data_IF_425553507242
#
_entry.id   IF_425553507242
#
_cell.length_a   1.000
_cell.length_b   1.000
_cell.length_c   1.000
_cell.angle_alpha   90.00
_cell.angle_beta   90.00
_cell.angle_gamma   90.00
#
_symmetry.space_group_name_H-M   'P 1'
#
loop_
_entity.id
_entity.type
_entity.pdbx_description
1 polymer ?
#
# COMPACT_ATOMS: atom_id res chain seq x y z
N UNK A 1 10.19 -13.14 22.63
CA UNK A 1 9.58 -11.89 22.89
C UNK A 1 8.57 -11.75 21.29
N UNK A 2 9.44 -12.51 20.18
CA UNK A 2 8.93 -12.41 18.71
C UNK A 2 9.24 -13.81 18.23
N UNK A 3 8.99 -14.80 18.58
CA UNK A 3 9.43 -16.47 18.59
C UNK A 3 8.22 -16.28 17.46
N UNK A 4 6.89 -16.12 17.50
CA UNK A 4 5.89 -16.74 16.19
C UNK A 4 6.24 -16.07 14.90
N UNK A 5 6.98 -14.06 15.37
CA UNK A 5 7.10 -13.21 13.97
C UNK A 5 7.85 -13.66 13.39
N UNK A 6 9.35 -14.07 14.12
CA UNK A 6 10.15 -15.25 13.60
C UNK A 6 10.13 -16.71 12.89
N UNK A 7 9.22 -17.46 13.44
CA UNK A 7 8.74 -18.79 12.48
C UNK A 7 8.14 -18.12 11.12
N UNK A 8 7.44 -17.08 11.06
CA UNK A 8 6.52 -16.44 10.00
C UNK A 8 7.61 -15.76 9.19
N UNK A 9 8.50 -14.94 9.52
CA UNK A 9 9.64 -14.67 8.47
C UNK A 9 10.62 -15.71 8.23
N UNK A 10 10.87 -16.69 8.39
CA UNK A 10 11.72 -17.71 8.18
C UNK A 10 10.31 -18.80 7.15
N UNK A 11 9.52 -18.41 7.53
CA UNK A 11 8.18 -19.62 6.65
C UNK A 11 8.21 -18.60 5.45
N UNK A 12 8.16 -17.56 5.72
CA UNK A 12 8.08 -16.54 4.23
C UNK A 12 9.63 -16.41 3.52
N UNK A 13 10.63 -16.41 4.39
CA UNK A 13 12.22 -16.66 3.48
C UNK A 13 12.10 -17.94 2.44
N UNK A 14 11.89 -18.93 3.34
CA UNK A 14 12.30 -20.15 2.75
C UNK A 14 11.11 -20.44 1.77
N UNK A 15 10.33 -19.57 1.31
CA UNK A 15 9.24 -19.64 0.63
C UNK A 15 8.74 -18.28 -0.58
N UNK A 16 9.36 -17.62 -0.28
CA UNK A 16 9.37 -17.09 -1.26
C UNK A 16 10.10 -16.56 -2.66
N UNK A 17 10.88 -17.45 -3.00
CA UNK A 17 11.50 -17.97 -4.46
C UNK A 17 10.75 -18.44 -5.05
N UNK A 18 9.82 -19.37 -4.11
CA UNK A 18 9.06 -20.54 -5.02
C UNK A 18 7.84 -19.71 -5.03
N UNK A 19 7.02 -18.70 -4.65
CA UNK A 19 6.42 -17.46 -4.94
C UNK A 19 6.47 -16.95 -6.09
N UNK A 20 7.77 -16.28 -5.87
CA UNK A 20 8.08 -15.49 -7.35
C UNK A 20 8.12 -16.47 -8.38
N UNK A 21 8.81 -17.45 -8.34
CA UNK A 21 8.93 -18.56 -9.50
C UNK A 21 7.60 -19.05 -9.96
N UNK A 22 6.81 -19.55 -9.31
CA UNK A 22 5.64 -20.33 -9.81
C UNK A 22 4.43 -19.09 -10.23
N UNK A 23 4.14 -17.82 -9.83
CA UNK A 23 3.65 -16.82 -9.63
C UNK A 23 3.54 -15.72 -10.56
N UNK A 24 4.77 -14.69 -10.48
CA UNK A 24 5.53 -13.63 -10.88
C UNK A 24 6.46 -14.12 -11.69
N UNK A 25 6.91 -15.29 -12.09
CA UNK A 25 7.59 -15.64 -13.58
C UNK A 25 7.35 -16.76 -14.18
N UNK A 26 5.89 -16.87 -13.83
CA UNK A 26 5.14 -17.44 -15.06
C UNK A 26 4.73 -17.57 -16.26
N UNK A 27 5.50 -18.27 -17.25
CA UNK A 27 4.79 -17.88 -18.32
C UNK A 27 3.71 -17.15 -19.03
N UNK A 28 2.96 -18.08 -18.78
CA UNK A 28 1.67 -17.70 -18.76
C UNK A 28 0.81 -16.23 -18.43
N UNK A 29 1.41 -15.62 -17.31
CA UNK A 29 1.73 -14.56 -16.60
C UNK A 29 2.35 -13.62 -17.61
N UNK A 30 3.17 -13.63 -17.97
CA UNK A 30 4.18 -12.87 -18.50
C UNK A 30 3.41 -12.85 -20.20
N UNK A 31 2.91 -13.81 -20.52
CA UNK A 31 2.30 -13.95 -22.21
C UNK A 31 1.01 -12.96 -22.06
N UNK A 32 0.19 -13.21 -20.72
CA UNK A 32 -1.01 -12.65 -20.83
C UNK A 32 -1.55 -11.36 -19.99
N UNK A 33 -0.65 -11.31 -19.78
CA UNK A 33 -0.89 -9.46 -18.98
C UNK A 33 0.51 -8.46 -19.21
N UNK A 34 1.24 -8.88 -19.93
CA UNK A 34 3.05 -7.71 -20.87
C UNK A 34 2.12 -6.79 -21.01
N UNK A 35 1.16 -7.03 -21.90
CA UNK A 35 0.15 -5.52 -22.98
C UNK A 35 -0.70 -5.56 -22.44
N UNK A 36 -1.62 -5.58 -21.49
CA UNK A 36 -2.50 -5.49 -21.20
C UNK A 36 -3.46 -4.82 -19.78
N UNK A 37 -4.17 -3.46 -20.19
CA UNK A 37 -4.64 -2.58 -18.95
C UNK A 37 -3.14 -1.77 -18.80
N UNK A 38 -2.64 -0.91 -19.69
CA UNK A 38 -1.50 -0.08 -19.99
C UNK A 38 -2.30 1.16 -19.35
N UNK A 39 -1.09 1.92 -18.71
CA UNK A 39 -1.41 3.10 -17.66
C UNK A 39 0.21 4.18 -18.38
N UNK A 40 -0.13 5.00 -18.36
CA UNK A 40 0.95 6.08 -19.20
C UNK A 40 1.14 7.12 -17.82
N UNK A 41 2.81 7.59 -17.05
CA UNK A 41 2.86 8.21 -15.96
C UNK A 41 1.83 9.81 -16.07
N UNK A 42 1.80 10.21 -17.06
CA UNK A 42 0.35 11.42 -17.54
C UNK A 42 -0.64 10.67 -17.14
N UNK A 43 -1.41 9.62 -17.60
CA UNK A 43 -2.85 9.19 -17.18
C UNK A 43 -2.66 8.82 -15.46
N UNK A 44 -1.51 8.47 -14.88
CA UNK A 44 -1.28 8.19 -13.45
C UNK A 44 -1.91 9.73 -12.45
N UNK A 45 -0.72 10.88 -13.42
CA UNK A 45 -1.52 11.90 -12.80
C UNK A 45 -2.60 12.22 -13.05
N UNK A 46 -3.31 12.88 -14.49
CA UNK A 46 -4.18 12.94 -14.95
C UNK A 46 -5.53 12.61 -14.05
N UNK A 47 -5.43 11.38 -13.77
CA UNK A 47 -6.65 10.57 -12.56
C UNK A 47 -6.23 10.29 -11.50
N UNK A 48 -5.26 10.75 -10.55
CA UNK A 48 -4.80 10.93 -9.64
C UNK A 48 -4.94 9.32 -8.88
N UNK A 49 -4.24 8.36 -10.11
CA UNK A 49 -3.88 7.75 -9.65
C UNK A 49 -2.30 7.58 -8.21
N UNK A 50 -3.01 6.31 -7.92
CA UNK A 50 -1.57 6.07 -6.65
C UNK A 50 -1.02 4.56 -6.08
N UNK A 51 -0.55 4.64 -5.67
CA UNK A 51 0.15 3.17 -4.91
C UNK A 51 0.73 2.56 -6.31
N UNK A 52 0.35 0.91 -6.06
CA UNK A 52 0.85 0.15 -6.71
C UNK A 52 0.33 0.77 -8.89
N UNK A 53 -0.50 0.98 -8.67
CA UNK A 53 -0.90 1.60 -10.05
C UNK A 53 -0.04 2.62 -10.62
N UNK A 54 0.43 4.04 -9.48
CA UNK A 54 1.16 4.86 -9.93
C UNK A 54 2.79 3.90 -10.43
N UNK A 55 3.16 3.30 -9.24
CA UNK A 55 4.34 3.35 -8.81
C UNK A 55 4.72 1.62 -10.41
N UNK A 56 3.46 1.43 -10.89
CA UNK A 56 3.72 0.42 -12.08
C UNK A 56 4.41 0.83 -13.91
N UNK A 57 3.98 2.34 -13.62
CA UNK A 57 3.71 3.40 -14.73
C UNK A 57 4.90 4.08 -14.37
N UNK A 58 6.05 3.75 -13.81
CA UNK A 58 7.08 4.73 -13.31
C UNK A 58 7.36 5.88 -12.43
N UNK A 59 6.02 6.13 -12.09
CA UNK A 59 5.93 7.06 -10.79
C UNK A 59 6.45 6.93 -9.56
N UNK A 60 7.33 7.44 -9.49
CA UNK A 60 7.95 7.49 -7.85
C UNK A 60 6.96 8.11 -7.07
N UNK A 61 6.25 7.66 -5.94
CA UNK A 61 5.60 8.25 -5.09
C UNK A 61 5.15 7.28 -3.97
N UNK A 62 5.21 7.67 -3.05
CA UNK A 62 5.11 6.58 -1.86
C UNK A 62 4.90 7.65 -0.67
N UNK A 63 3.76 7.63 0.42
CA UNK A 63 3.58 8.12 1.26
C UNK A 63 4.50 8.12 2.48
N UNK A 64 4.96 7.09 2.80
CA UNK A 64 6.06 6.47 3.69
C UNK A 64 7.41 6.73 3.83
N UNK A 65 7.37 7.25 2.22
CA UNK A 65 9.39 7.35 1.55
C UNK A 65 8.63 9.81 1.49
N UNK A 66 8.05 9.63 0.75
CA UNK A 66 7.74 11.36 0.40
C UNK A 66 7.05 12.22 1.80
N UNK A 67 6.44 11.85 2.75
CA UNK A 67 6.13 12.41 4.18
C UNK A 67 5.85 11.40 5.09
N UNK A 68 6.61 11.01 5.39
CA UNK A 68 7.11 9.78 6.30
C UNK A 68 6.03 10.15 7.77
N UNK A 69 5.67 9.09 8.54
CA UNK A 69 4.71 9.06 9.57
C UNK A 69 4.62 8.12 10.41
N UNK A 70 4.87 7.96 11.04
CA UNK A 70 4.90 7.26 12.67
C UNK A 70 6.34 6.98 12.36
N UNK A 71 7.18 5.48 12.19
CA UNK A 71 8.29 5.45 12.39
C UNK A 71 8.73 5.26 11.18
N UNK A 72 8.25 5.67 9.74
CA UNK A 72 8.91 5.28 8.40
C UNK A 72 9.82 6.12 7.94
N UNK A 73 9.88 7.34 8.70
CA UNK A 73 11.47 7.47 8.49
C UNK A 73 13.17 7.28 9.21
N UNK A 74 12.81 5.93 9.86
CA UNK A 74 13.30 5.24 10.99
C UNK A 74 13.74 3.92 10.47
N UNK A 75 13.16 4.05 9.47
CA UNK A 75 13.48 2.57 8.81
C UNK A 75 14.00 2.62 7.09
N UNK A 76 14.89 1.63 6.53
CA UNK A 76 15.51 1.89 4.84
C UNK A 76 14.26 1.19 4.06
N UNK A 77 13.88 1.89 3.36
CA UNK A 77 13.22 1.68 1.68
C UNK A 77 13.14 2.66 0.89
N UNK A 78 12.56 1.73 -0.04
CA UNK A 78 12.59 3.02 -1.92
C UNK A 78 11.73 2.55 -2.22
N UNK A 79 11.86 3.25 -3.34
CA UNK A 79 9.99 3.41 -4.26
C UNK A 79 10.49 1.71 -5.28
N UNK A 80 9.74 0.91 -4.74
CA UNK A 80 9.22 -0.62 -5.96
C UNK A 80 8.66 -0.15 -7.44
N UNK A 81 9.03 0.29 -8.26
CA UNK A 81 8.73 0.79 -9.40
C UNK A 81 8.77 -0.26 -10.88
N UNK A 82 7.74 -0.02 -11.64
CA UNK A 82 8.14 -0.42 -13.45
C UNK A 82 7.74 0.21 -14.02
N UNK A 83 8.22 0.79 -15.32
CA UNK A 83 8.18 1.70 -16.35
C UNK A 83 6.66 1.42 -17.29
N UNK A 84 6.35 0.07 -17.61
CA UNK A 84 5.50 -0.37 -18.58
C UNK A 84 4.02 -0.09 -18.10
N UNK A 85 3.58 0.03 -17.30
CA UNK A 85 2.20 0.36 -16.35
C UNK A 85 0.95 -0.44 -16.65
N UNK A 86 1.74 -2.00 -17.17
CA UNK A 86 0.53 -2.87 -17.70
C UNK A 86 0.19 -3.72 -16.53
N UNK A 87 -0.60 -4.81 -16.05
CA UNK A 87 -1.19 -5.49 -15.30
C UNK A 87 0.00 -6.78 -14.53
N UNK A 88 0.75 -7.07 -15.77
CA UNK A 88 1.99 -7.44 -14.93
C UNK A 88 3.13 -7.17 -13.74
N UNK A 89 3.43 -5.91 -14.47
CA UNK A 89 3.81 -4.39 -13.65
C UNK A 89 3.07 -4.83 -12.50
N UNK A 90 2.09 -4.15 -12.17
CA UNK A 90 1.61 -3.70 -11.10
C UNK A 90 1.49 -5.20 -10.45
N UNK A 91 0.98 -6.58 -10.57
CA UNK A 91 1.56 -7.45 -10.28
C UNK A 91 3.23 -7.77 -9.49
N UNK A 92 4.07 -7.31 -10.19
CA UNK A 92 5.55 -7.57 -9.59
C UNK A 92 5.69 -6.07 -8.58
N UNK A 93 5.26 -5.11 -8.65
CA UNK A 93 5.26 -4.32 -7.96
C UNK A 93 4.16 -4.61 -6.33
N UNK A 94 3.24 -5.31 -6.57
CA UNK A 94 2.61 -5.80 -5.37
C UNK A 94 3.88 -6.81 -4.81
N UNK A 95 4.28 -7.67 -5.62
CA UNK A 95 5.35 -8.73 -5.21
C UNK A 95 6.52 -7.60 -4.49
N UNK A 96 7.00 -7.18 -5.11
CA UNK A 96 8.42 -5.94 -4.67
C UNK A 96 8.02 -5.17 -3.13
N UNK A 97 7.03 -5.20 -3.24
CA UNK A 97 6.16 -4.11 -1.51
C UNK A 97 5.82 -5.39 -0.71
N UNK A 98 5.57 -6.33 -1.35
CA UNK A 98 5.73 -7.72 -0.05
C UNK A 98 7.19 -7.82 0.27
N UNK A 99 8.23 -7.93 -0.28
CA UNK A 99 9.63 -8.19 0.23
C UNK A 99 10.29 -7.45 0.50
N UNK A 100 9.78 -6.11 0.06
CA UNK A 100 10.19 -4.94 1.12
C UNK A 100 9.22 -4.59 2.55
N UNK A 101 8.22 -5.18 2.62
CA UNK A 101 7.94 -4.93 4.10
C UNK A 101 7.83 -6.03 4.73
N UNK A 102 7.99 -7.20 4.61
CA UNK A 102 8.82 -7.93 5.23
C UNK A 102 10.65 -7.23 5.82
N UNK A 103 11.12 -6.78 5.09
CA UNK A 103 12.25 -6.14 5.47
C UNK A 103 12.43 -4.99 6.17
N UNK A 104 11.28 -4.44 5.95
CA UNK A 104 10.96 -3.27 7.18
C UNK A 104 10.22 -4.04 8.19
N UNK A 105 9.95 -5.22 8.55
CA UNK A 105 9.38 -5.85 9.58
C UNK A 105 10.94 -6.56 10.32
N UNK A 106 11.74 -6.72 9.76
CA UNK A 106 13.22 -7.48 10.03
C UNK A 106 13.91 -6.36 10.63
N UNK A 107 13.87 -5.26 10.21
CA UNK A 107 14.33 -3.58 10.90
C UNK A 107 14.21 -3.43 11.65
N UNK A 108 12.54 -3.16 12.01
CA UNK A 108 11.42 -3.02 13.40
C UNK A 108 11.60 -3.81 14.47
N UNK A 109 11.54 -5.26 14.23
CA UNK A 109 12.07 -5.98 14.84
C UNK A 109 13.17 -5.98 15.75
N UNK A 110 14.62 -5.97 14.87
CA UNK A 110 15.89 -5.44 15.55
C UNK A 110 15.78 -4.77 16.34
N UNK A 111 15.26 -3.72 15.79
CA UNK A 111 15.32 -2.06 16.66
C UNK A 111 14.68 -2.31 17.94
N UNK A 112 13.39 -2.90 18.09
CA UNK A 112 12.56 -2.80 19.07
C UNK A 112 13.62 -4.03 20.27
N UNK A 113 14.53 -4.93 19.56
CA UNK A 113 15.23 -5.84 20.33
C UNK A 113 16.28 -4.99 21.08
N UNK A 114 17.01 -4.11 19.59
CA UNK A 114 17.80 -3.71 21.17
C UNK A 114 17.65 -2.20 21.48
N UNK A 115 16.38 -1.66 21.32
CA UNK A 115 16.00 -0.58 22.32
C UNK A 115 15.41 -1.30 24.04
N UNK A 116 14.83 -2.45 23.55
CA UNK A 116 14.86 -3.40 24.93
C UNK A 116 15.59 -3.58 25.68
N UNK A 117 16.85 -4.45 24.90
CA UNK A 117 18.19 -4.52 25.96
C UNK A 117 19.23 -3.78 26.53
N UNK A 118 18.58 -2.43 26.10
CA UNK A 118 19.43 -0.99 25.90
C UNK A 118 18.29 -0.58 27.20
N UNK A 119 17.38 -0.52 27.18
CA UNK A 119 16.39 -0.01 28.27
C UNK A 119 15.54 1.07 28.00
N UNK A 120 15.90 1.43 26.60
CA UNK A 120 15.77 2.54 25.73
C UNK A 120 13.83 2.01 25.78
N UNK A 121 13.32 0.93 25.03
CA UNK A 121 12.04 0.65 25.48
C UNK A 121 11.43 0.13 25.96
N UNK A 122 10.38 -0.33 26.30
CA UNK A 122 9.54 -0.43 27.48
C UNK A 122 8.25 -1.51 26.83
N UNK A 123 8.79 -2.53 26.74
CA UNK A 123 7.33 -2.97 25.81
C UNK A 123 6.39 -3.46 26.19
N UNK A 124 6.16 -3.02 27.64
CA UNK A 124 4.69 -3.29 28.26
C UNK A 124 3.81 -1.91 28.34
N UNK A 125 4.38 -0.90 28.36
CA UNK A 125 3.96 0.47 28.25
C UNK A 125 4.09 1.27 27.08
N UNK A 126 5.02 1.27 26.35
CA UNK A 126 5.47 2.51 25.25
C UNK A 126 4.95 2.36 24.34
N UNK A 127 4.02 0.99 23.84
CA UNK A 127 2.65 0.79 22.52
C UNK A 127 1.52 0.84 23.01
N UNK A 128 1.33 1.94 24.41
CA UNK A 128 -0.16 2.51 24.50
C UNK A 128 -0.58 4.06 24.41
N UNK A 129 -0.82 4.04 23.69
CA UNK A 129 -1.21 5.39 23.06
C UNK A 129 -2.87 5.73 23.70
N UNK A 130 -2.67 6.79 24.44
CA UNK A 130 -3.71 7.49 25.14
C UNK A 130 -4.91 8.17 24.14
N UNK A 131 -5.72 7.99 23.35
CA UNK A 131 -7.05 8.45 23.07
C UNK A 131 -7.87 9.74 24.02
N UNK A 132 -7.28 10.95 23.67
CA UNK A 132 -8.20 11.97 24.10
C UNK A 132 -9.73 11.12 24.27
N UNK A 133 -10.74 11.42 25.19
CA UNK A 133 -12.09 11.38 24.95
C UNK A 133 -13.04 12.46 24.41
N UNK A 134 -12.13 13.55 24.71
CA UNK A 134 -13.38 14.91 23.62
C UNK A 134 -11.73 15.21 22.57
N UNK A 135 -12.44 15.35 21.50
CA UNK A 135 -11.91 16.22 20.52
C UNK A 135 -12.16 17.78 20.66
N UNK A 136 -10.92 18.31 20.55
CA UNK A 136 -10.87 20.04 19.93
C UNK A 136 -12.12 20.51 18.85
N UNK A 137 -12.30 21.56 18.74
CA UNK A 137 -13.22 21.48 17.63
C UNK A 137 -11.98 21.91 16.61
N UNK A 138 -12.00 21.88 15.02
CA UNK A 138 -11.37 21.79 14.13
C UNK A 138 -11.20 21.27 13.13
N UNK A 139 -10.53 21.48 12.04
CA UNK A 139 -10.27 20.37 10.84
C UNK A 139 -8.89 19.77 10.94
N UNK A 140 -8.93 18.69 10.33
CA UNK A 140 -7.56 17.84 10.59
C UNK A 140 -7.49 16.89 9.08
N UNK A 141 -6.71 16.80 8.34
CA UNK A 141 -6.29 16.28 7.14
C UNK A 141 -4.95 15.33 7.19
N UNK A 142 -5.39 14.23 7.18
CA UNK A 142 -3.96 13.12 7.24
C UNK A 142 -4.15 11.90 5.96
N UNK A 143 -2.92 11.91 5.44
CA UNK A 143 -2.98 11.18 4.81
C UNK A 143 -1.76 9.66 4.78
N UNK A 144 -1.91 8.44 4.49
CA UNK A 144 -1.25 7.08 4.56
C UNK A 144 -1.19 6.58 3.51
N UNK A 145 -0.20 5.40 3.11
CA UNK A 145 0.10 4.99 2.48
C UNK A 145 -0.01 3.52 2.47
N UNK A 146 -1.85 3.20 1.76
CA UNK A 146 -2.01 1.81 2.14
C UNK A 146 -1.68 1.22 1.29
N UNK A 147 -1.90 -0.20 1.21
CA UNK A 147 -1.59 -1.08 0.05
C UNK A 147 -1.51 -1.12 -1.29
N UNK A 148 -2.78 -0.33 -1.14
CA UNK A 148 -3.70 0.13 -2.16
C UNK A 148 -3.05 0.97 -3.06
N UNK A 149 -2.56 2.00 -2.10
CA UNK A 149 -2.28 3.04 -2.27
C UNK A 149 -2.50 4.46 -1.40
N UNK A 150 -2.43 5.87 -1.81
CA UNK A 150 -2.46 6.72 -0.95
C UNK A 150 -4.44 6.78 -0.53
N UNK A 151 -4.55 6.88 1.01
CA UNK A 151 -5.68 7.12 1.63
C UNK A 151 -5.73 8.41 2.11
N UNK A 152 -6.95 9.29 2.25
CA UNK A 152 -6.84 10.76 2.62
C UNK A 152 -7.92 10.48 3.68
N UNK A 153 -7.51 11.01 5.12
CA UNK A 153 -8.82 10.61 5.69
C UNK A 153 -9.14 12.63 6.00
N UNK A 154 -9.72 13.03 5.76
CA UNK A 154 -10.31 14.28 6.36
C UNK A 154 -11.32 14.06 7.34
N UNK A 155 -11.23 14.75 8.72
CA UNK A 155 -11.57 15.12 10.37
C UNK A 155 -12.16 16.35 10.13
N UNK A 156 -13.42 16.55 10.70
CA UNK A 156 -13.88 17.79 11.49
C UNK A 156 -14.72 17.54 12.53
N UNK A 157 -14.25 18.14 13.99
CA UNK A 157 -15.27 18.46 14.90
C UNK A 157 -15.15 19.25 15.28
N UNK A 158 -15.97 18.84 16.00
CA UNK A 158 -17.17 20.34 17.22
C UNK A 158 -16.48 20.71 18.40
N UNK A 159 -16.69 21.73 19.09
CA UNK A 159 -16.43 22.03 20.94
C UNK A 159 -16.68 20.40 21.45
N UNK A 160 -15.32 19.93 22.06
CA UNK A 160 -15.92 19.04 22.91
C UNK A 160 -16.11 18.03 22.65
N UNK A 161 -16.48 17.19 21.52
CA UNK A 161 -17.15 16.76 20.71
C UNK A 161 -16.84 14.62 20.93
N UNK A 162 -17.52 13.89 21.04
CA UNK A 162 -17.38 12.43 21.40
C UNK A 162 -17.18 11.53 20.32
N UNK A 163 -17.60 12.79 19.02
CA UNK A 163 -17.74 11.80 17.25
C UNK A 163 -17.03 12.81 16.56
N UNK A 164 -17.03 12.61 15.58
CA UNK A 164 -16.63 13.20 14.16
C UNK A 164 -18.19 14.32 13.95
N UNK A 165 -17.90 15.50 13.47
CA UNK A 165 -18.56 16.13 12.68
C UNK A 165 -18.97 15.31 11.55
N UNK A 166 -17.99 15.23 10.86
CA UNK A 166 -17.87 14.60 9.23
C UNK A 166 -16.02 13.98 9.46
N UNK A 167 -16.37 12.68 8.84
CA UNK A 167 -15.22 11.96 8.31
C UNK A 167 -15.49 11.76 6.97
N UNK A 168 -14.46 12.17 5.93
CA UNK A 168 -14.44 11.45 4.96
C UNK A 168 -13.67 11.13 4.69
N UNK A 169 -13.02 9.59 4.35
CA UNK A 169 -12.19 9.13 3.43
C UNK A 169 -12.22 9.23 1.92
N UNK A 170 -10.99 9.21 1.81
CA UNK A 170 -10.76 9.14 -0.43
C UNK A 170 -9.94 8.14 -0.18
N UNK A 171 -10.65 7.09 -0.66
CA UNK A 171 -9.75 5.37 -1.26
C UNK A 171 -9.22 5.86 -2.33
N UNK A 172 -8.24 4.72 -2.50
CA UNK A 172 -7.58 5.07 -4.04
C UNK A 172 -8.38 4.15 -4.94
N UNK A 173 -9.15 3.55 -5.02
CA UNK A 173 -9.91 2.12 -5.39
C UNK A 173 -10.89 3.07 -6.30
N UNK A 174 -11.48 4.46 -5.56
CA UNK A 174 -12.47 5.21 -7.07
C UNK A 174 -11.46 5.76 -7.94
N UNK A 175 -10.69 6.00 -8.05
CA UNK A 175 -10.24 7.02 -8.89
C UNK A 175 -9.23 5.57 -10.05
N UNK A 176 -8.69 4.52 -9.48
CA UNK A 176 -8.46 3.61 -10.27
C UNK A 176 -9.49 2.75 -11.11
N UNK A 177 -10.81 2.84 -10.39
CA UNK A 177 -11.90 2.49 -11.02
C UNK A 177 -12.16 2.84 -12.30
N UNK A 178 -12.68 4.66 -12.30
CA UNK A 178 -12.58 5.49 -13.56
C UNK A 178 -11.87 5.17 -14.43
N UNK A 179 -11.15 4.13 -14.75
CA UNK A 179 -10.00 4.10 -15.66
C UNK A 179 -10.53 2.48 -16.14
N UNK A 180 -11.35 1.97 -15.68
CA UNK A 180 -11.72 0.50 -16.09
C UNK A 180 -12.22 1.04 -17.86
N UNK A 181 -13.24 2.27 -18.26
CA UNK A 181 -13.40 1.86 -19.37
C UNK A 181 -12.42 1.91 -20.28
N UNK A 182 -11.98 2.93 -20.04
CA UNK A 182 -10.39 2.97 -21.24
C UNK A 182 -10.05 1.60 -20.86
N UNK A 183 -9.33 0.87 -19.71
CA UNK A 183 -8.26 0.33 -19.72
C UNK A 183 -8.62 -1.65 -20.50
N UNK A 184 -10.23 -1.50 -20.44
CA UNK A 184 -10.82 -2.78 -21.41
C UNK A 184 -11.74 -2.47 -23.12
N UNK A 185 -11.59 -1.03 -23.37
CA UNK A 185 -11.58 -0.64 -24.80
C UNK A 185 -10.60 -1.49 -25.36
N UNK A 186 -11.46 -2.16 -26.52
CA UNK A 186 -10.94 -3.22 -27.44
C UNK A 186 -9.82 -4.64 -27.01
N UNK A 187 -10.03 -4.96 -25.45
CA UNK A 187 -9.94 -6.36 -25.03
C UNK A 187 -10.85 -7.19 -24.85
N UNK A 188 -10.48 -8.59 -24.72
CA UNK A 188 -10.94 -9.64 -24.50
C UNK A 188 -12.24 -9.68 -23.37
N UNK A 189 -13.01 -10.32 -23.60
CA UNK A 189 -13.81 -10.75 -21.90
C UNK A 189 -13.18 -11.77 -21.20
N UNK A 190 -11.88 -12.12 -21.56
CA UNK A 190 -11.28 -13.19 -20.73
C UNK A 190 -10.34 -12.21 -20.23
N UNK A 191 -9.91 -10.79 -20.38
CA UNK A 191 -8.86 -10.11 -20.18
C UNK A 191 -9.44 -8.89 -18.90
N UNK A 192 -10.41 -8.73 -18.51
CA UNK A 192 -11.41 -8.46 -17.49
C UNK A 192 -11.18 -8.60 -16.51
N UNK A 193 -10.82 -10.07 -15.46
CA UNK A 193 -10.33 -10.25 -14.15
C UNK A 193 -8.93 -10.06 -14.25
N UNK A 194 -7.92 -9.55 -15.13
CA UNK A 194 -6.51 -9.47 -15.39
C UNK A 194 -6.62 -7.91 -14.96
N UNK A 195 -7.33 -7.23 -15.90
CA UNK A 195 -7.64 -5.89 -15.69
C UNK A 195 -8.28 -5.05 -14.24
N UNK A 196 -9.45 -5.58 -13.88
CA UNK A 196 -9.99 -5.46 -12.37
C UNK A 196 -8.92 -5.79 -11.37
N UNK A 197 -8.44 -7.05 -11.58
CA UNK A 197 -7.33 -7.64 -10.03
C UNK A 197 -6.41 -6.95 -10.21
N UNK A 198 -5.86 -6.63 -11.34
CA UNK A 198 -4.39 -5.56 -10.89
C UNK A 198 -4.26 -4.64 -10.92
N UNK A 199 -5.70 -3.36 -10.95
CA UNK A 199 -5.62 -2.73 -9.88
C UNK A 199 -6.42 -2.32 -8.70
N UNK A 200 -5.96 -3.32 -7.82
CA UNK A 200 -5.79 -3.85 -6.34
C UNK A 200 -7.12 -2.82 -6.05
N UNK A 201 -8.10 -2.95 -6.62
CA UNK A 201 -9.55 -2.24 -5.77
C UNK A 201 -10.24 -2.63 -5.04
N UNK A 202 -10.88 -2.53 -4.00
CA UNK A 202 -11.90 -2.65 -3.02
C UNK A 202 -13.48 -2.73 -3.47
N UNK A 203 -14.49 -2.92 -2.96
CA UNK A 203 -15.88 -2.47 -2.97
C UNK A 203 -15.89 -1.65 -2.29
N UNK A 204 -15.17 -2.03 -1.15
CA UNK A 204 -16.57 -1.45 0.22
C UNK A 204 -15.21 -0.11 -0.08
N UNK A 205 -13.99 0.53 -0.72
CA UNK A 205 -13.32 1.96 -0.46
C UNK A 205 -14.59 2.64 -1.69
N UNK A 206 -15.20 1.88 -2.58
CA UNK A 206 -16.34 3.14 -3.51
C UNK A 206 -17.15 2.88 -2.83
N UNK A 207 -18.03 2.76 -1.81
CA UNK A 207 -19.65 2.89 -1.68
C UNK A 207 -19.21 4.28 -0.65
N UNK A 208 -18.20 4.65 -0.58
CA UNK A 208 -18.01 6.00 0.99
C UNK A 208 -17.69 7.27 0.30
#
# INVERSE_FOLDING_TARGET
MFDELQKALDQFDNTVDDIEMIFVNNPTMKVRAKDVGVLSADEVEDYALCGIVARASGVKTDIRIDEPYAAYDQVDMDYVTRSNGAAADRFKVLFGELKQSVDIIKQAKKRIEEGVASGEFNPTKDHMVKVPKKLPAGEALSRVEWARGEVLMHLVTEEKAKSPYRLKLKAPSFNHTMMLNKLLEGQTLSDIPLVFGSLYVCQGDLDR
#
